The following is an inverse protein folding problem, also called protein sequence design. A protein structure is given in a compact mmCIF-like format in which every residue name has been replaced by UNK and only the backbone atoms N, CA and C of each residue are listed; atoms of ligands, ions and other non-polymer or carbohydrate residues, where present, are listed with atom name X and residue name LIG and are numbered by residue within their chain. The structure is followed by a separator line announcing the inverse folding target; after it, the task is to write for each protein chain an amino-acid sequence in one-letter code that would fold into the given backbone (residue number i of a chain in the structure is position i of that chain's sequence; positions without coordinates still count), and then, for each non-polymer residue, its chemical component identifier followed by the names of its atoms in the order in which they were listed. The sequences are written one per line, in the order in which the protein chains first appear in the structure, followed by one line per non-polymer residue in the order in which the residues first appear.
data_IF_328446975148
#
_entry.id   IF_328446975148
#
_cell.length_a   1.000
_cell.length_b   1.000
_cell.length_c   1.000
_cell.angle_alpha   90.00
_cell.angle_beta   90.00
_cell.angle_gamma   90.00
#
_symmetry.space_group_name_H-M   'P 1'
#
loop_
_entity.id
_entity.type
_entity.pdbx_description
1 polymer ?
#
# COMPACT_ATOMS: atom_id res chain seq x y z
N UNK A 1 8.66 15.76 15.42
CA UNK A 1 8.85 14.57 14.14
C UNK A 1 9.99 14.92 13.12
N UNK A 2 9.91 16.48 13.05
CA UNK A 2 11.29 17.05 11.98
C UNK A 2 12.96 16.55 12.61
N UNK A 3 12.81 16.56 13.74
CA UNK A 3 14.09 16.56 14.64
C UNK A 3 14.96 15.00 14.52
N UNK A 4 13.86 13.64 15.01
CA UNK A 4 13.95 12.50 14.48
C UNK A 4 14.57 12.20 13.17
N UNK A 5 13.70 12.40 12.39
CA UNK A 5 14.40 12.67 10.57
C UNK A 5 15.77 13.33 10.31
N UNK A 6 15.88 14.02 11.04
CA UNK A 6 17.28 15.21 11.24
C UNK A 6 18.60 14.52 11.29
N UNK A 7 18.14 13.83 13.25
CA UNK A 7 19.30 12.80 13.46
C UNK A 7 19.10 11.98 12.45
N UNK A 8 18.30 10.89 12.55
CA UNK A 8 18.43 10.13 10.95
C UNK A 8 19.05 10.09 9.90
N UNK A 9 18.87 11.09 9.08
CA UNK A 9 19.65 11.61 8.02
C UNK A 9 21.22 11.77 8.46
N UNK A 10 21.93 11.99 9.70
CA UNK A 10 22.68 12.54 10.23
C UNK A 10 23.34 11.17 10.34
N UNK A 11 22.79 10.50 11.21
CA UNK A 11 23.27 8.79 11.13
C UNK A 11 23.26 8.02 10.07
N UNK A 12 22.79 8.53 9.21
CA UNK A 12 22.76 7.61 8.00
C UNK A 12 23.77 8.10 7.02
N UNK A 13 24.54 9.54 6.84
CA UNK A 13 25.34 10.66 6.24
C UNK A 13 26.74 9.59 6.82
N UNK A 14 26.56 10.08 8.44
CA UNK A 14 27.54 9.57 9.07
C UNK A 14 28.45 7.66 9.02
N UNK A 15 27.05 6.76 8.48
CA UNK A 15 27.08 5.38 8.87
C UNK A 15 27.91 5.24 6.73
N UNK A 16 27.47 6.38 6.38
CA UNK A 16 28.08 6.36 5.25
C UNK A 16 29.49 6.82 4.56
N UNK A 17 29.67 7.30 5.38
CA UNK A 17 30.89 8.30 5.66
C UNK A 17 32.11 7.18 5.91
N UNK A 18 31.26 6.92 7.27
CA UNK A 18 32.21 5.24 8.27
C UNK A 18 32.52 3.82 7.40
N UNK A 19 31.09 4.18 6.11
CA UNK A 19 31.15 2.40 5.39
C UNK A 19 32.00 2.86 3.89
N UNK A 20 32.04 4.09 4.18
CA UNK A 20 33.56 4.15 2.98
C UNK A 20 34.93 3.94 2.98
N UNK A 21 35.08 4.65 4.62
CA UNK A 21 36.70 4.69 5.16
C UNK A 21 37.21 2.86 5.47
N UNK A 22 36.07 2.15 6.02
CA UNK A 22 36.23 0.72 6.40
C UNK A 22 35.78 0.11 5.46
N UNK A 23 35.26 0.23 4.48
CA UNK A 23 34.55 -0.51 3.64
C UNK A 23 35.21 -1.95 3.43
N UNK A 24 36.55 -2.09 3.01
CA UNK A 24 36.86 -3.66 2.72
C UNK A 24 36.61 -4.33 4.26
N UNK A 25 37.33 -4.02 4.94
CA UNK A 25 37.18 -4.82 6.52
C UNK A 25 35.93 -4.90 6.87
N UNK A 26 34.84 -4.10 6.77
CA UNK A 26 33.46 -4.85 6.78
C UNK A 26 32.97 -5.61 6.05
N UNK A 27 33.27 -5.27 4.85
CA UNK A 27 32.90 -6.46 3.59
C UNK A 27 33.47 -7.77 4.28
N UNK A 28 34.56 -7.95 4.68
CA UNK A 28 35.19 -9.06 4.78
C UNK A 28 35.02 -9.81 6.25
N UNK A 29 34.75 -8.65 7.12
CA UNK A 29 34.01 -9.26 8.40
C UNK A 29 32.34 -9.90 8.04
N UNK A 30 31.79 -9.28 6.99
CA UNK A 30 30.43 -9.92 6.43
C UNK A 30 30.73 -10.89 6.25
N UNK A 31 31.82 -11.46 5.25
CA UNK A 31 31.47 -12.55 4.33
C UNK A 31 32.10 -13.92 5.42
N UNK A 32 33.24 -13.44 6.72
CA UNK A 32 32.92 -14.20 7.69
C UNK A 32 31.70 -14.67 8.74
N UNK A 33 30.69 -13.35 8.99
CA UNK A 33 29.51 -14.29 9.15
C UNK A 33 28.44 -15.00 8.09
N UNK A 34 28.66 -14.41 6.60
CA UNK A 34 28.34 -15.55 6.03
C UNK A 34 28.23 -17.11 5.87
N UNK A 35 30.14 -17.41 6.63
CA UNK A 35 30.16 -18.60 6.23
C UNK A 35 29.80 -19.13 7.68
N UNK A 36 29.77 -18.12 8.59
CA UNK A 36 28.84 -18.87 10.02
C UNK A 36 27.76 -18.96 9.85
N UNK A 37 26.64 -17.98 9.28
CA UNK A 37 25.82 -18.60 8.73
C UNK A 37 24.91 -19.77 7.83
N UNK A 38 26.44 -19.99 7.11
CA UNK A 38 26.26 -20.95 6.27
C UNK A 38 26.51 -22.77 6.66
N UNK A 39 27.54 -22.68 7.83
CA UNK A 39 28.03 -23.52 8.90
C UNK A 39 26.77 -24.25 9.38
N UNK A 40 25.90 -22.78 9.88
CA UNK A 40 25.02 -23.32 11.47
C UNK A 40 23.64 -23.73 10.49
N UNK A 41 23.43 -23.96 9.53
CA UNK A 41 22.40 -23.88 8.32
C UNK A 41 22.82 -26.01 8.25
N UNK A 42 24.11 -25.72 7.68
CA UNK A 42 24.34 -27.28 7.56
C UNK A 42 24.26 -27.63 8.49
N UNK A 43 24.75 -27.24 10.04
CA UNK A 43 24.67 -28.32 10.97
C UNK A 43 23.77 -28.73 11.36
N UNK A 44 22.43 -27.47 11.29
CA UNK A 44 21.24 -28.03 11.71
C UNK A 44 20.28 -29.00 10.76
N UNK A 45 20.77 -28.58 9.42
CA UNK A 45 20.19 -29.74 8.85
C UNK A 45 19.98 -30.91 8.85
N UNK A 46 21.59 -31.34 9.00
CA UNK A 46 22.23 -32.53 9.48
C UNK A 46 21.86 -33.27 10.84
N UNK A 47 21.46 -32.32 11.68
CA UNK A 47 21.02 -32.83 13.10
C UNK A 47 19.50 -32.95 13.24
N UNK A 48 18.93 -32.41 12.58
CA UNK A 48 17.26 -32.37 12.87
C UNK A 48 16.89 -31.57 10.85
N UNK A 49 16.30 -32.34 10.32
CA UNK A 49 15.80 -31.51 8.99
C UNK A 49 14.59 -30.61 9.40
N UNK A 50 13.79 -30.71 10.23
CA UNK A 50 12.86 -29.67 10.59
C UNK A 50 13.32 -28.00 11.65
N UNK A 51 14.59 -28.45 12.30
CA UNK A 51 15.82 -27.19 12.67
C UNK A 51 16.24 -26.44 11.41
N UNK A 52 16.71 -27.56 10.33
CA UNK A 52 17.43 -26.83 9.44
C UNK A 52 16.21 -26.05 8.47
N UNK A 53 15.00 -26.49 8.66
CA UNK A 53 14.03 -25.56 7.72
C UNK A 53 13.82 -24.54 8.40
N UNK A 54 13.56 -24.25 9.71
CA UNK A 54 13.27 -22.94 10.39
C UNK A 54 14.65 -21.95 10.09
N UNK A 55 15.46 -22.69 10.40
CA UNK A 55 17.14 -21.86 9.88
C UNK A 55 17.16 -21.31 8.39
N UNK A 56 16.79 -22.54 7.57
CA UNK A 56 16.58 -21.48 6.03
C UNK A 56 15.95 -20.76 6.05
N UNK A 57 14.23 -20.61 6.64
CA UNK A 57 13.61 -19.14 6.33
C UNK A 57 14.10 -18.10 7.07
N UNK A 58 15.73 -18.29 8.37
CA UNK A 58 15.85 -17.25 8.55
C UNK A 58 17.70 -16.63 7.76
N UNK A 59 17.85 -17.05 7.16
CA UNK A 59 18.81 -17.29 6.44
C UNK A 59 19.40 -16.16 5.40
N UNK A 60 19.86 -15.56 5.68
CA UNK A 60 20.15 -14.41 3.95
C UNK A 60 21.52 -13.98 4.22
N UNK A 61 22.37 -14.18 3.10
CA UNK A 61 23.56 -13.78 2.65
C UNK A 61 23.83 -12.50 2.34
N UNK A 62 24.86 -11.60 2.49
CA UNK A 62 25.24 -9.98 2.58
C UNK A 62 25.14 -9.98 0.83
N UNK A 63 24.35 -8.91 0.74
CA UNK A 63 24.57 -8.82 -1.10
C UNK A 63 25.91 -8.07 -1.28
N UNK A 64 26.67 -7.69 -0.28
CA UNK A 64 28.42 -7.34 -0.54
C UNK A 64 28.87 -8.08 -1.01
N UNK A 65 29.06 -9.08 -0.72
CA UNK A 65 29.69 -10.41 -0.64
C UNK A 65 29.34 -11.28 -2.50
N UNK A 66 27.81 -11.24 -2.86
CA UNK A 66 27.08 -11.68 -3.94
C UNK A 66 26.45 -10.76 -4.78
N UNK A 67 27.24 -9.50 -5.25
CA UNK A 67 26.05 -8.48 -5.95
C UNK A 67 26.26 -8.91 -7.26
N UNK A 68 26.96 -10.23 -7.98
CA UNK A 68 26.66 -10.07 -9.44
C UNK A 68 25.53 -10.55 -9.80
N UNK A 69 25.04 -10.05 -10.89
CA UNK A 69 23.23 -10.72 -11.31
C UNK A 69 22.55 -9.82 -10.53
N UNK A 70 22.91 -8.81 -10.30
CA UNK A 70 21.44 -7.67 -9.61
C UNK A 70 22.09 -6.09 -9.81
N UNK A 71 21.03 -5.45 -10.39
CA UNK A 71 21.31 -4.39 -9.98
C UNK A 71 21.52 -3.24 -8.87
N UNK A 72 20.99 -4.01 -8.05
CA UNK A 72 20.66 -3.28 -6.88
C UNK A 72 20.70 -4.03 -5.49
N UNK A 73 20.63 -3.95 -3.94
CA UNK A 73 20.64 -4.55 -2.62
C UNK A 73 18.95 -4.92 -3.15
N UNK A 74 18.33 -4.13 -3.25
CA UNK A 74 16.52 -4.18 -3.64
C UNK A 74 16.63 -5.32 -4.04
N UNK A 75 16.95 -5.54 -5.56
CA UNK A 75 16.86 -7.17 -6.38
C UNK A 75 17.20 -7.83 -6.01
N UNK A 76 18.54 -7.88 -5.29
CA UNK A 76 19.11 -9.29 -4.65
C UNK A 76 18.42 -9.45 -3.26
N UNK A 77 17.93 -8.86 -2.64
CA UNK A 77 17.03 -8.74 -1.32
C UNK A 77 15.40 -9.40 -2.07
N UNK A 78 14.69 -9.24 -2.84
CA UNK A 78 13.75 -9.69 -3.72
C UNK A 78 13.63 -10.98 -4.36
N UNK A 79 14.88 -11.19 -4.68
CA UNK A 79 15.36 -12.49 -5.77
C UNK A 79 16.13 -13.81 -4.47
N UNK A 80 17.04 -13.22 -3.46
CA UNK A 80 17.74 -14.19 -2.50
C UNK A 80 17.09 -14.31 -1.35
N UNK A 81 16.07 -13.57 -0.55
CA UNK A 81 15.47 -13.81 0.65
C UNK A 81 15.19 -15.64 1.07
N UNK A 82 14.78 -16.24 -0.11
CA UNK A 82 14.68 -17.36 0.59
C UNK A 82 15.35 -18.58 -0.23
N UNK A 83 16.48 -18.36 -0.47
CA UNK A 83 17.38 -18.92 -1.49
C UNK A 83 17.94 -20.36 -1.13
N UNK A 84 17.82 -20.27 0.30
CA UNK A 84 18.31 -21.67 1.39
C UNK A 84 16.81 -22.08 1.21
N UNK A 85 15.66 -22.37 1.23
CA UNK A 85 14.13 -23.06 1.28
C UNK A 85 13.60 -23.88 0.24
N UNK A 86 14.01 -24.59 0.29
CA UNK A 86 13.27 -25.67 -0.64
C UNK A 86 11.15 -25.80 -0.52
N UNK A 87 10.34 -24.95 -1.02
CA UNK A 87 9.56 -25.01 -1.12
C UNK A 87 8.56 -26.41 -1.40
N UNK A 88 9.27 -27.18 -2.13
CA UNK A 88 8.32 -28.32 -2.47
C UNK A 88 8.40 -29.39 -1.56
N UNK A 89 9.46 -28.96 -0.69
CA UNK A 89 9.37 -30.37 0.73
C UNK A 89 7.55 -29.64 1.54
N UNK A 90 7.21 -30.72 1.63
CA UNK A 90 5.57 -30.93 1.93
C UNK A 90 5.61 -30.68 3.91
N UNK A 91 6.94 -31.05 4.42
CA UNK A 91 6.82 -30.62 5.70
C UNK A 91 6.69 -28.86 6.34
N UNK A 92 7.18 -27.94 5.23
CA UNK A 92 6.86 -27.01 5.56
C UNK A 92 5.65 -26.33 5.55
N UNK A 93 4.37 -26.96 5.52
CA UNK A 93 3.09 -27.21 6.06
C UNK A 93 2.64 -26.59 7.59
N UNK A 94 3.74 -27.85 8.41
CA UNK A 94 3.68 -27.90 9.66
C UNK A 94 4.71 -26.76 10.12
N UNK A 95 5.08 -25.41 9.92
CA UNK A 95 5.62 -24.60 9.92
C UNK A 95 4.92 -23.26 10.38
N UNK A 96 4.29 -22.74 11.44
CA UNK A 96 3.87 -21.43 11.58
C UNK A 96 4.60 -20.35 10.98
N UNK A 97 6.42 -20.48 10.71
CA UNK A 97 6.96 -19.50 10.51
C UNK A 97 6.94 -19.57 9.10
N UNK A 98 6.51 -19.62 8.28
CA UNK A 98 5.79 -19.30 6.95
C UNK A 98 5.46 -18.29 6.69
N UNK A 99 3.89 -17.93 7.68
CA UNK A 99 3.27 -16.87 7.90
C UNK A 99 4.60 -15.35 8.17
N UNK A 100 5.08 -15.52 9.36
CA UNK A 100 6.38 -14.76 9.88
C UNK A 100 7.59 -14.48 9.04
N UNK A 101 7.72 -15.64 8.15
CA UNK A 101 8.48 -14.90 7.19
C UNK A 101 8.25 -14.43 5.76
N UNK A 102 7.54 -14.51 5.74
CA UNK A 102 6.46 -13.84 4.63
C UNK A 102 5.82 -12.52 4.80
N UNK A 103 5.20 -12.14 5.97
CA UNK A 103 5.13 -11.07 6.64
C UNK A 103 6.76 -9.75 6.53
N UNK A 104 7.57 -10.40 7.40
CA UNK A 104 9.16 -9.95 6.81
C UNK A 104 9.52 -9.72 5.86
N UNK A 105 9.57 -10.69 4.98
CA UNK A 105 9.54 -10.35 3.36
C UNK A 105 8.90 -9.08 2.75
N UNK A 106 8.12 -9.07 3.19
CA UNK A 106 6.30 -8.25 2.54
C UNK A 106 6.74 -6.44 2.96
N UNK A 107 7.07 -6.98 4.33
CA UNK A 107 7.37 -5.31 5.03
C UNK A 107 8.46 -4.92 4.32
N UNK A 108 9.63 -5.30 4.28
CA UNK A 108 10.74 -4.45 3.79
C UNK A 108 10.58 -4.63 2.50
N UNK A 109 9.97 -5.39 1.37
CA UNK A 109 9.12 -4.87 -0.24
C UNK A 109 8.70 -3.44 -0.05
N UNK A 110 7.47 -3.07 0.72
CA UNK A 110 6.69 -2.17 1.18
C UNK A 110 7.42 -1.30 1.39
N UNK A 111 8.17 -1.53 1.98
CA UNK A 111 9.33 -0.19 2.61
C UNK A 111 9.97 0.73 2.33
N UNK A 112 10.19 -0.40 0.98
CA UNK A 112 11.82 0.52 0.06
C UNK A 112 10.92 0.65 -0.81
N UNK A 113 11.60 2.22 -1.45
CA UNK A 113 10.94 3.40 -2.62
C UNK A 113 10.63 2.38 -3.67
N UNK A 114 10.13 1.41 -4.41
CA UNK A 114 9.49 0.74 -5.41
C UNK A 114 8.08 0.60 -5.45
N UNK A 115 7.60 1.30 -6.86
CA UNK A 115 6.42 1.19 -7.81
C UNK A 115 5.24 0.17 -6.90
N UNK A 116 4.05 0.32 -6.73
CA UNK A 116 3.06 -0.85 -7.04
C UNK A 116 3.31 -1.77 -7.73
N UNK A 117 3.68 -1.61 -8.55
CA UNK A 117 3.95 -3.18 -9.62
C UNK A 117 5.28 -3.67 -9.66
N UNK A 118 6.08 -2.95 -9.62
CA UNK A 118 7.42 -3.90 -8.74
C UNK A 118 7.31 -4.23 -7.35
N UNK A 119 6.64 -4.06 -6.58
CA UNK A 119 6.75 -4.60 -5.27
C UNK A 119 5.50 -6.23 -5.59
N UNK A 120 4.11 -6.12 -6.34
CA UNK A 120 3.91 -7.35 -7.02
C UNK A 120 4.43 -8.20 -7.94
N UNK A 121 5.28 -7.91 -8.58
CA UNK A 121 6.06 -8.61 -9.43
C UNK A 121 7.27 -9.14 -8.40
N UNK A 122 7.76 -8.78 -7.28
CA UNK A 122 8.42 -9.48 -6.56
C UNK A 122 7.84 -10.21 -5.72
N UNK A 123 6.51 -9.88 -4.92
CA UNK A 123 5.73 -11.24 -4.42
C UNK A 123 5.27 -11.89 -4.86
N UNK A 124 4.89 -11.53 -6.14
CA UNK A 124 4.00 -12.70 -6.84
C UNK A 124 4.83 -14.04 -7.29
N UNK A 125 6.88 -13.52 -7.49
CA UNK A 125 7.68 -14.12 -8.06
C UNK A 125 7.91 -15.11 -7.06
N UNK A 126 7.73 -14.76 -6.08
CA UNK A 126 8.22 -15.27 -4.65
C UNK A 126 7.30 -16.18 -4.10
N UNK A 127 6.50 -16.03 -4.26
CA UNK A 127 5.02 -16.80 -4.26
C UNK A 127 5.12 -17.98 -5.36
N UNK A 128 5.41 -17.66 -6.48
CA UNK A 128 5.35 -19.04 -7.48
C UNK A 128 6.51 -19.92 -7.04
N UNK A 129 7.40 -19.87 -6.35
CA UNK A 129 8.39 -20.96 -6.06
C UNK A 129 7.48 -22.28 -5.11
N UNK A 130 6.45 -21.32 -4.98
CA UNK A 130 5.28 -22.30 -3.47
C UNK A 130 4.45 -23.17 -4.48
N UNK A 131 4.21 -24.57 -4.06
CA UNK A 131 3.41 -25.22 -5.13
C UNK A 131 2.01 -24.77 -4.89
N UNK A 132 1.29 -24.41 -5.61
CA UNK A 132 -0.28 -23.93 -5.55
C UNK A 132 -1.07 -24.25 -5.02
N UNK A 133 -1.71 -24.34 -4.40
CA UNK A 133 -2.82 -24.65 -2.96
C UNK A 133 -2.53 -25.09 -2.10
N UNK A 134 -0.87 -25.58 -1.59
CA UNK A 134 -0.61 -26.21 -0.50
C UNK A 134 -1.04 -25.56 0.56
N UNK A 135 -0.60 -26.03 1.80
CA UNK A 135 -0.69 -25.34 3.24
C UNK A 135 0.20 -24.36 3.22
N UNK A 136 1.71 -24.14 2.77
CA UNK A 136 2.56 -23.69 2.91
C UNK A 136 2.44 -22.35 1.87
N UNK A 137 1.83 -22.32 0.48
CA UNK A 137 1.02 -21.24 -0.07
C UNK A 137 0.34 -20.81 0.85
N UNK A 138 -0.81 -21.13 1.39
CA UNK A 138 -1.55 -20.61 1.82
C UNK A 138 -1.46 -19.84 3.48
N UNK A 139 -0.38 -20.63 4.05
CA UNK A 139 0.52 -19.42 5.00
C UNK A 139 1.38 -18.64 4.25
N UNK A 140 1.86 -18.31 3.63
CA UNK A 140 2.49 -17.20 2.90
C UNK A 140 1.71 -16.04 2.30
N UNK A 141 0.80 -16.61 1.23
CA UNK A 141 -0.27 -15.24 0.84
C UNK A 141 -0.99 -14.65 2.03
N UNK A 142 -1.32 -15.51 3.19
CA UNK A 142 -1.83 -14.88 4.25
C UNK A 142 -0.49 -13.51 4.92
N UNK A 143 0.68 -13.96 5.53
CA UNK A 143 1.65 -13.12 5.70
C UNK A 143 1.73 -11.89 4.54
N UNK A 144 1.97 -12.17 2.89
CA UNK A 144 1.76 -11.11 2.24
C UNK A 144 0.48 -10.27 2.73
N UNK A 145 -1.04 -10.68 2.35
CA UNK A 145 -1.98 -10.10 2.59
C UNK A 145 -2.05 -9.36 4.17
N UNK A 146 -1.79 -10.04 5.44
CA UNK A 146 -1.20 -9.32 6.45
C UNK A 146 -0.92 -7.90 6.62
N UNK A 147 0.08 -7.53 6.13
CA UNK A 147 1.30 -6.71 5.75
C UNK A 147 0.81 -5.51 4.77
N UNK A 148 0.21 -5.88 3.29
CA UNK A 148 -0.20 -5.00 2.41
C UNK A 148 -1.60 -4.06 2.68
N UNK A 149 -2.41 -5.14 3.94
CA UNK A 149 -3.77 -4.80 4.19
C UNK A 149 -3.00 -3.74 5.00
N UNK A 150 -1.78 -4.46 6.33
CA UNK A 150 -1.62 -3.20 8.01
C UNK A 150 -1.35 -1.32 7.18
N UNK A 151 -0.44 -1.90 6.02
CA UNK A 151 -0.01 -0.98 5.17
C UNK A 151 -0.90 -0.05 4.51
N UNK A 152 -2.29 -0.28 3.89
CA UNK A 152 -3.35 -0.02 3.12
C UNK A 152 -2.61 0.31 1.85
N UNK A 153 -2.10 -0.99 1.17
CA UNK A 153 -1.01 -0.93 -0.09
C UNK A 153 -1.86 -1.75 -1.38
N UNK A 154 -2.23 -0.99 -2.64
CA UNK A 154 -2.91 -1.01 -3.62
C UNK A 154 -2.98 -2.85 -4.18
N UNK A 155 -1.85 -3.41 -3.62
CA UNK A 155 -2.03 -4.92 -3.72
C UNK A 155 -2.78 -5.66 -3.38
N UNK A 156 -3.03 -5.32 -1.98
CA UNK A 156 -3.66 -6.18 -1.42
C UNK A 156 -4.51 -7.15 -1.57
N UNK A 157 -5.74 -6.13 -2.61
CA UNK A 157 -6.77 -7.26 -3.20
C UNK A 157 -6.47 -7.74 -4.65
N UNK A 158 -5.08 -7.65 -5.60
CA UNK A 158 -4.83 -8.66 -5.98
C UNK A 158 -4.34 -10.12 -5.46
N UNK A 159 -3.79 -9.89 -3.90
CA UNK A 159 -3.35 -10.89 -3.11
C UNK A 159 -4.31 -11.83 -2.96
N UNK A 160 -5.33 -11.17 -2.53
CA UNK A 160 -6.75 -11.60 -1.80
C UNK A 160 -8.14 -12.58 -3.12
N UNK A 161 -7.66 -11.64 -3.87
CA UNK A 161 -8.67 -12.60 -4.85
C UNK A 161 -7.40 -13.71 -5.40
N UNK A 162 -6.13 -13.51 -5.69
CA UNK A 162 -5.32 -15.15 -5.57
C UNK A 162 -5.69 -16.04 -4.66
N UNK A 163 -6.00 -15.61 -3.45
CA UNK A 163 -6.07 -16.45 -2.08
C UNK A 163 -7.65 -17.32 -2.52
N UNK A 164 -8.55 -16.36 -2.18
CA UNK A 164 -9.99 -16.70 -2.92
C UNK A 164 -9.78 -17.44 -4.25
N UNK A 165 -9.04 -17.40 -5.52
CA UNK A 165 -9.67 -18.49 -5.89
C UNK A 165 -9.18 -19.45 -6.10
N UNK A 166 -7.78 -19.69 -5.38
CA UNK A 166 -6.86 -20.93 -4.78
C UNK A 166 -7.29 -21.83 -4.38
N UNK A 167 -7.85 -21.74 -3.07
CA UNK A 167 -8.51 -21.94 -2.11
C UNK A 167 -9.83 -22.14 -1.72
N UNK A 168 -10.71 -21.75 -2.91
CA UNK A 168 -12.61 -21.91 -2.99
C UNK A 168 -13.06 -23.44 -2.13
N UNK A 169 -12.35 -24.07 -3.14
CA UNK A 169 -12.80 -25.41 -2.41
C UNK A 169 -12.26 -26.46 -1.95
N UNK A 170 -10.87 -25.92 -1.79
CA UNK A 170 -10.28 -26.40 -0.55
C UNK A 170 -10.37 -26.15 1.24
N UNK A 171 -10.53 -24.76 0.88
CA UNK A 171 -10.98 -24.22 2.59
C UNK A 171 -11.94 -22.96 2.29
N UNK A 172 -13.12 -23.34 2.08
CA UNK A 172 -14.59 -22.53 1.80
C UNK A 172 -14.63 -21.16 3.12
N UNK A 173 -14.06 -22.27 4.40
CA UNK A 173 -14.64 -21.10 5.78
C UNK A 173 -13.70 -20.41 5.71
N UNK A 174 -12.03 -20.00 5.67
CA UNK A 174 -10.78 -19.41 5.77
C UNK A 174 -11.66 -18.42 4.35
N UNK A 175 -11.95 -18.62 2.73
CA UNK A 175 -12.06 -18.10 2.06
C UNK A 175 -13.58 -17.14 2.72
N UNK A 176 -14.49 -17.79 2.87
CA UNK A 176 -15.89 -16.55 2.97
C UNK A 176 -15.54 -16.01 4.50
N UNK A 177 -14.09 -15.76 5.46
CA UNK A 177 -13.81 -15.13 6.02
C UNK A 177 -12.85 -13.92 5.58
N UNK A 178 -12.03 -13.67 4.94
CA UNK A 178 -11.56 -13.27 3.55
C UNK A 178 -12.45 -12.61 2.96
N UNK A 179 -13.57 -13.48 2.32
CA UNK A 179 -14.19 -12.42 1.66
C UNK A 179 -15.27 -11.25 2.50
N UNK A 180 -15.38 -11.47 3.47
CA UNK A 180 -15.90 -10.55 4.88
C UNK A 180 -14.78 -9.57 4.94
N UNK A 181 -13.72 -10.19 5.29
CA UNK A 181 -12.44 -8.76 5.30
C UNK A 181 -12.10 -7.95 3.88
N UNK A 182 -12.23 -8.66 2.89
CA UNK A 182 -12.10 -7.98 1.76
C UNK A 182 -13.59 -7.25 1.30
N UNK A 183 -14.39 -7.51 2.11
CA UNK A 183 -15.61 -6.60 1.68
C UNK A 183 -15.99 -5.52 2.44
N UNK A 184 -15.00 -5.70 3.91
CA UNK A 184 -15.16 -4.38 4.49
C UNK A 184 -13.63 -3.58 4.42
N UNK A 185 -12.69 -4.05 3.62
CA UNK A 185 -11.64 -3.37 3.20
C UNK A 185 -12.16 -2.82 1.85
N UNK A 186 -12.49 -3.42 0.66
CA UNK A 186 -13.08 -3.16 -0.59
C UNK A 186 -13.84 -1.41 -1.05
N UNK A 187 -14.47 -1.10 0.42
CA UNK A 187 -15.34 0.24 0.49
C UNK A 187 -13.88 1.00 0.95
N UNK A 188 -12.48 0.43 0.98
CA UNK A 188 -11.57 2.18 0.95
C UNK A 188 -10.18 1.48 0.19
N UNK A 189 -10.03 0.61 -0.84
CA UNK A 189 -9.18 0.36 -1.29
C UNK A 189 -8.96 0.60 -3.10
N UNK A 190 -8.04 0.65 -3.59
CA UNK A 190 -8.05 0.89 -4.75
C UNK A 190 -8.62 -0.44 -5.77
N UNK A 191 -8.84 -0.33 -6.41
CA UNK A 191 -9.92 -1.44 -7.42
C UNK A 191 -11.35 -1.81 -6.31
N UNK A 192 -11.16 -1.38 -5.35
CA UNK A 192 -12.53 -1.70 -5.00
C UNK A 192 -13.89 -0.62 -4.89
N UNK A 193 -14.95 -1.07 -5.13
CA UNK A 193 -16.16 0.21 -5.58
C UNK A 193 -16.75 1.04 -4.21
N UNK A 194 -16.33 2.21 -4.37
CA UNK A 194 -16.49 3.69 -3.27
C UNK A 194 -17.86 3.27 -2.83
N UNK A 195 -17.84 3.45 -1.51
CA UNK A 195 -19.40 3.26 -1.03
C UNK A 195 -20.11 4.83 -1.34
N UNK A 196 -20.98 4.44 -1.65
CA UNK A 196 -22.12 5.36 -1.98
C UNK A 196 -22.68 6.42 -0.94
N UNK A 197 -22.78 7.59 -1.12
CA UNK A 197 -23.48 8.52 -0.05
C UNK A 197 -24.16 9.37 -0.46
N UNK A 198 -25.11 9.80 0.42
CA UNK A 198 -25.81 10.65 0.42
C UNK A 198 -25.60 12.08 1.27
N UNK A 199 -25.67 13.32 1.06
CA UNK A 199 -25.19 14.31 2.06
C UNK A 199 -25.69 15.65 1.11
N UNK A 200 -26.07 16.75 2.13
CA UNK A 200 -26.70 17.93 1.76
C UNK A 200 -25.73 18.80 0.99
N UNK A 201 -26.59 19.68 0.10
CA UNK A 201 -25.16 20.41 -0.94
C UNK A 201 -25.42 21.95 0.44
N UNK A 202 -24.69 23.30 -0.35
CA UNK A 202 -24.91 24.13 0.26
C UNK A 202 -26.35 24.88 0.45
N UNK A 203 -27.20 24.46 -0.83
CA UNK A 203 -28.25 24.81 -0.76
C UNK A 203 -29.55 24.00 -0.62
N UNK A 204 -28.79 23.22 0.62
CA UNK A 204 -29.89 22.16 1.33
C UNK A 204 -30.21 21.45 0.55
N UNK A 205 -29.79 20.94 -0.39
CA UNK A 205 -30.40 19.78 -1.18
C UNK A 205 -29.84 18.34 -1.26
N UNK A 206 -30.32 16.82 -1.11
CA UNK A 206 -29.68 15.88 -1.48
C UNK A 206 -28.91 15.85 -2.41
N UNK A 207 -27.20 15.15 -2.41
CA UNK A 207 -26.90 14.49 -3.61
C UNK A 207 -26.29 13.74 -3.22
N UNK A 208 -26.27 12.72 -3.79
CA UNK A 208 -25.55 10.80 -4.02
C UNK A 208 -24.31 11.33 -4.95
N UNK A 209 -23.07 10.75 -4.14
CA UNK A 209 -21.99 10.46 -5.15
C UNK A 209 -21.92 9.11 -6.43
N UNK A 210 -23.43 8.48 -6.20
CA UNK A 210 -23.73 7.59 -7.55
C UNK A 210 -24.54 8.60 -8.72
N UNK A 211 -24.85 9.93 -8.48
CA UNK A 211 -25.81 10.89 -9.58
C UNK A 211 -24.14 11.29 -10.39
N UNK A 212 -22.91 10.91 -9.60
CA UNK A 212 -21.84 11.96 -10.67
C UNK A 212 -21.56 10.26 -11.49
N UNK A 213 -21.72 9.08 -11.53
CA UNK A 213 -21.29 7.77 -12.16
C UNK A 213 -21.55 8.43 -14.06
N UNK A 214 -20.60 7.62 -14.42
CA UNK A 214 -20.46 7.81 -16.16
C UNK A 214 -19.05 8.99 -16.09
N UNK A 215 -18.70 9.37 -14.68
CA UNK A 215 -17.51 10.38 -15.11
C UNK A 215 -16.21 9.99 -13.79
N UNK A 216 -15.23 10.03 -14.32
CA UNK A 216 -14.08 9.76 -13.45
C UNK A 216 -14.52 11.21 -12.53
N UNK A 217 -14.31 10.67 -11.31
CA UNK A 217 -14.77 11.16 -10.36
C UNK A 217 -13.85 11.96 -8.56
N UNK A 218 -13.24 13.10 -8.31
CA UNK A 218 -12.18 13.28 -7.79
C UNK A 218 -13.30 13.74 -6.01
N UNK A 219 -13.08 12.82 -5.26
CA UNK A 219 -13.54 13.20 -3.95
C UNK A 219 -12.61 13.17 -3.02
N UNK A 220 -13.16 14.67 -2.85
CA UNK A 220 -11.72 15.86 -1.94
C UNK A 220 -12.60 15.92 -0.73
N UNK A 221 -11.97 15.35 0.39
CA UNK A 221 -12.12 15.74 1.90
C UNK A 221 -12.02 16.76 2.17
N UNK A 222 -11.93 17.80 2.50
CA UNK A 222 -11.30 19.27 2.67
C UNK A 222 -12.43 19.86 4.09
N UNK A 223 -11.66 21.05 4.33
CA UNK A 223 -12.47 22.02 5.08
C UNK A 223 -12.03 23.74 4.85
N UNK A 224 -12.77 24.36 5.33
CA UNK A 224 -12.62 26.16 5.21
C UNK A 224 -11.15 26.36 6.54
N UNK A 225 -11.07 25.38 7.66
CA UNK A 225 -10.10 25.73 8.21
C UNK A 225 -8.69 24.98 7.85
N UNK A 226 -8.83 24.20 6.90
CA UNK A 226 -7.67 23.13 6.55
C UNK A 226 -6.80 24.16 5.72
N UNK A 227 -6.00 24.86 6.28
CA UNK A 227 -4.84 25.72 5.46
C UNK A 227 -4.19 25.03 4.53
N UNK A 228 -3.52 23.45 4.37
CA UNK A 228 -2.97 23.02 3.39
C UNK A 228 -3.94 22.49 1.76
N UNK A 229 -5.29 22.04 2.48
CA UNK A 229 -6.72 21.97 1.54
C UNK A 229 -6.20 23.62 0.55
N UNK A 230 -6.20 24.64 1.00
CA UNK A 230 -6.47 25.87 0.99
C UNK A 230 -5.69 26.36 -0.07
N UNK A 231 -4.69 25.95 0.10
CA UNK A 231 -3.38 26.07 -0.92
C UNK A 231 -3.36 25.21 -1.46
N UNK A 232 -4.24 24.01 -1.77
CA UNK A 232 -4.09 23.32 -2.54
C UNK A 232 -4.98 23.57 -3.70
N UNK A 233 -6.16 24.36 -3.58
CA UNK A 233 -7.05 24.59 -4.07
C UNK A 233 -7.24 25.35 -5.65
N UNK A 234 -5.63 26.25 -5.49
CA UNK A 234 -5.69 26.27 -7.10
C UNK A 234 -4.74 25.21 -8.15
N UNK A 235 -4.67 24.19 -7.62
CA UNK A 235 -4.13 23.21 -8.26
C UNK A 235 -5.20 22.59 -8.50
N UNK A 236 -6.14 22.31 -7.77
CA UNK A 236 -7.50 21.58 -8.31
C UNK A 236 -8.41 22.42 -9.47
N UNK A 237 -8.27 23.66 -9.16
CA UNK A 237 -9.26 24.57 -10.09
C UNK A 237 -8.67 24.31 -11.36
N UNK A 238 -7.11 24.25 -11.53
CA UNK A 238 -6.55 24.19 -12.55
C UNK A 238 -7.10 22.98 -13.33
N UNK A 239 -7.07 21.47 -12.95
CA UNK A 239 -7.42 20.31 -12.99
C UNK A 239 -8.80 20.02 -13.78
N UNK A 240 -9.24 20.86 -12.69
CA UNK A 240 -10.97 21.03 -12.86
C UNK A 240 -11.46 21.39 -14.07
N UNK A 241 -10.46 22.70 -14.16
CA UNK A 241 -10.74 23.09 -15.85
C UNK A 241 -10.69 22.73 -16.68
N UNK A 242 -9.60 22.23 -16.40
CA UNK A 242 -8.50 21.14 -18.02
C UNK A 242 -9.32 20.09 -18.51
N UNK A 243 -10.10 19.50 -17.39
CA UNK A 243 -10.70 18.44 -17.58
C UNK A 243 -12.34 18.20 -17.52
N UNK A 244 -12.60 18.78 -17.08
CA UNK A 244 -14.15 18.77 -16.58
C UNK A 244 -14.96 18.67 -18.07
N UNK A 245 -14.79 19.33 -19.47
CA UNK A 245 -15.07 18.88 -20.38
C UNK A 245 -14.88 17.51 -21.47
N UNK A 246 -13.34 16.95 -20.32
CA UNK A 246 -13.40 15.31 -20.97
C UNK A 246 -14.35 14.27 -19.46
N UNK A 247 -14.97 14.77 -19.52
CA UNK A 247 -15.30 13.60 -18.28
C UNK A 247 -15.16 13.60 -17.13
N UNK A 248 -14.30 14.29 -16.43
CA UNK A 248 -14.03 14.69 -14.97
C UNK A 248 -15.20 15.38 -14.06
N UNK A 249 -15.10 15.09 -13.06
CA UNK A 249 -15.39 16.24 -12.01
C UNK A 249 -15.36 15.46 -10.48
N UNK A 250 -15.69 16.87 -9.79
CA UNK A 250 -15.29 16.94 -8.48
C UNK A 250 -16.47 16.80 -7.52
N UNK A 251 -16.13 16.24 -6.67
CA UNK A 251 -17.17 16.19 -5.10
C UNK A 251 -16.62 16.69 -4.01
N UNK A 252 -16.69 17.76 -3.54
CA UNK A 252 -16.05 18.33 -2.23
C UNK A 252 -16.80 18.14 -1.28
N UNK A 253 -16.44 16.65 -0.21
CA UNK A 253 -16.88 16.29 0.86
C UNK A 253 -16.18 17.51 1.99
N UNK A 254 -17.21 18.45 2.73
CA UNK A 254 -16.54 19.31 3.62
C UNK A 254 -16.50 18.85 4.87
N UNK A 255 -15.46 19.39 5.85
CA UNK A 255 -15.88 18.95 7.06
C UNK A 255 -15.98 20.06 8.31
N UNK A 256 -16.20 20.48 7.74
CA UNK A 256 -16.94 21.99 8.36
C UNK A 256 -18.56 21.74 9.44
N UNK A 257 -17.96 22.84 10.29
CA UNK A 257 -19.04 22.96 11.35
C UNK A 257 -19.95 23.67 11.07
N UNK A 258 -20.12 24.63 10.32
CA UNK A 258 -20.52 25.88 9.76
C UNK A 258 -20.57 26.26 8.49
N UNK A 259 -22.30 26.62 8.04
CA UNK A 259 -22.21 26.47 6.68
C UNK A 259 -21.60 27.69 6.28
N UNK A 260 -22.11 28.88 6.85
CA UNK A 260 -21.39 30.22 5.96
C UNK A 260 -19.87 30.12 5.86
N UNK A 261 -19.22 29.87 6.70
CA UNK A 261 -17.55 29.51 6.30
C UNK A 261 -17.53 28.28 5.18
N UNK A 262 -18.37 27.66 5.29
CA UNK A 262 -18.06 26.87 4.18
C UNK A 262 -18.29 27.20 2.69
N UNK A 263 -19.34 27.52 2.96
CA UNK A 263 -19.58 28.52 1.75
C UNK A 263 -18.93 29.65 1.10
N UNK A 264 -18.29 30.20 2.58
CA UNK A 264 -17.51 31.70 2.09
C UNK A 264 -16.38 31.13 1.47
N UNK A 265 -15.69 30.03 1.98
CA UNK A 265 -14.46 29.19 1.63
C UNK A 265 -14.73 28.89 0.04
N UNK A 266 -15.90 28.06 -0.20
CA UNK A 266 -16.26 27.49 -1.46
C UNK A 266 -16.01 28.87 -2.24
N UNK A 267 -16.46 30.28 -2.25
CA UNK A 267 -16.64 31.30 -3.11
C UNK A 267 -15.15 31.69 -3.36
N UNK A 268 -14.69 32.37 -1.85
CA UNK A 268 -13.23 32.80 -1.99
C UNK A 268 -11.96 31.65 -2.96
N UNK A 269 -12.15 30.38 -2.79
CA UNK A 269 -11.41 29.85 -3.42
C UNK A 269 -11.59 29.27 -5.39
N UNK A 270 -12.90 29.68 -5.39
CA UNK A 270 -13.46 29.97 -6.90
C UNK A 270 -13.68 28.07 -6.67
N UNK A 271 -14.53 27.29 -6.40
CA UNK A 271 -14.72 26.25 -6.01
C UNK A 271 -15.94 25.97 -6.76
N UNK A 272 -15.85 26.12 -8.03
CA UNK A 272 -16.94 25.84 -8.70
C UNK A 272 -17.91 24.34 -9.35
N UNK A 273 -17.14 23.61 -8.33
CA UNK A 273 -17.74 21.96 -8.61
C UNK A 273 -18.54 21.59 -7.25
N UNK A 274 -19.61 20.24 -6.94
CA UNK A 274 -20.41 20.19 -6.54
C UNK A 274 -19.88 19.71 -5.01
N UNK A 275 -20.64 20.70 -4.03
CA UNK A 275 -19.82 20.51 -2.41
C UNK A 275 -20.81 19.78 -1.58
N UNK A 276 -20.87 18.63 -0.94
CA UNK A 276 -21.78 18.21 0.05
C UNK A 276 -20.95 18.65 1.71
N UNK A 277 -21.80 18.47 2.55
CA UNK A 277 -21.64 18.09 4.14
C UNK A 277 -22.96 17.65 4.86
N UNK A 278 -22.15 16.78 6.10
CA UNK A 278 -23.18 17.17 6.98
C UNK A 278 -23.01 17.83 8.51
N UNK A 279 -22.18 18.66 8.51
CA UNK A 279 -21.48 19.83 8.91
C UNK A 279 -21.15 19.16 10.65
N UNK A 280 -21.03 18.16 10.69
CA UNK A 280 -20.59 17.11 11.98
C UNK A 280 -18.84 16.94 12.09
N UNK A 281 -18.35 17.87 11.33
CA UNK A 281 -16.42 18.00 11.42
C UNK A 281 -15.94 16.97 11.13
N UNK A 282 -15.28 16.53 12.10
CA UNK A 282 -14.52 15.17 12.22
C UNK A 282 -15.62 14.21 12.54
N UNK A 283 -16.84 14.04 12.50
CA UNK A 283 -17.72 13.15 13.03
C UNK A 283 -18.39 12.73 11.82
N UNK A 284 -18.27 13.64 10.64
CA UNK A 284 -19.25 13.33 9.32
C UNK A 284 -18.53 11.93 9.38
N UNK A 285 -19.98 11.53 8.47
CA UNK A 285 -20.41 9.67 8.29
C UNK A 285 -19.67 9.58 7.63
N UNK A 286 -19.73 10.25 6.31
CA UNK A 286 -18.54 9.85 4.79
C UNK A 286 -17.38 9.81 5.34
N UNK A 287 -16.79 10.88 5.88
CA UNK A 287 -15.33 10.62 5.85
C UNK A 287 -15.10 9.63 6.96
N UNK A 288 -15.97 9.22 7.95
CA UNK A 288 -15.43 8.33 9.09
C UNK A 288 -15.50 6.81 7.67
N UNK A 289 -16.98 6.63 7.37
CA UNK A 289 -16.87 5.48 6.10
C UNK A 289 -15.70 5.19 4.92
N UNK A 290 -15.36 6.52 4.97
CA UNK A 290 -14.18 6.13 3.44
C UNK A 290 -12.44 6.63 4.50
N UNK A 291 -12.65 6.77 5.94
CA UNK A 291 -11.65 6.11 6.62
C UNK A 291 -10.58 7.06 6.84
N UNK A 292 -11.37 8.58 6.39
CA UNK A 292 -10.07 9.91 6.35
C UNK A 292 -10.04 10.19 8.22
N UNK A 293 -8.33 10.31 8.20
CA UNK A 293 -7.80 10.67 9.31
C UNK A 293 -7.41 12.26 9.78
N UNK A 294 -7.04 12.27 8.46
CA UNK A 294 -6.41 13.70 7.79
C UNK A 294 -7.28 14.08 6.61
N UNK A 295 -7.00 15.77 6.68
CA UNK A 295 -7.40 16.67 5.65
C UNK A 295 -5.97 17.27 5.04
N UNK A 296 -5.95 17.45 4.09
CA UNK A 296 -6.26 17.12 2.73
C UNK A 296 -6.29 15.67 2.11
N UNK A 297 -7.79 14.86 2.05
CA UNK A 297 -7.59 13.74 1.60
C UNK A 297 -8.61 13.17 0.42
N UNK A 298 -7.80 12.42 -0.81
CA UNK A 298 -8.59 12.76 -1.89
C UNK A 298 -8.93 10.86 -1.95
N UNK A 299 -9.82 10.52 -2.85
CA UNK A 299 -10.28 9.38 -3.82
C UNK A 299 -11.02 9.71 -5.06
N UNK A 300 -9.93 9.10 -5.90
CA UNK A 300 -10.42 9.12 -7.19
C UNK A 300 -11.08 7.85 -7.46
N UNK A 301 -12.14 7.75 -7.96
CA UNK A 301 -12.94 6.96 -9.05
C UNK A 301 -13.14 7.12 -10.26
N UNK A 302 -13.20 5.74 -11.06
CA UNK A 302 -13.53 5.70 -12.30
C UNK A 302 -15.20 6.02 -12.43
N UNK A 303 -15.74 5.95 -14.01
CA UNK A 303 -16.82 6.34 -14.48
C UNK A 303 -17.59 5.04 -13.74
N UNK A 304 -17.38 3.74 -13.49
CA UNK A 304 -18.31 3.02 -12.65
C UNK A 304 -18.33 3.10 -10.93
N UNK A 305 -17.44 3.70 -10.83
CA UNK A 305 -17.47 4.18 -9.02
C UNK A 305 -16.61 3.43 -8.53
N UNK A 306 -15.28 2.72 -9.25
CA UNK A 306 -14.57 1.98 -8.45
C UNK A 306 -13.03 2.79 -8.14
N UNK A 307 -12.83 2.65 -6.79
CA UNK A 307 -11.35 3.72 -6.92
C UNK A 307 -10.27 3.79 -7.43
N UNK A 308 -10.03 4.45 -8.31
CA UNK A 308 -8.55 4.43 -9.21
C UNK A 308 -7.13 4.74 -8.38
N UNK A 309 -7.73 5.55 -7.46
CA UNK A 309 -6.38 6.27 -6.36
C UNK A 309 -6.82 6.83 -5.35
N UNK A 310 -5.78 7.02 -4.44
CA UNK A 310 -6.30 7.76 -3.45
C UNK A 310 -4.89 8.91 -2.88
N UNK A 311 -5.40 10.08 -2.28
CA UNK A 311 -4.17 11.08 -1.68
C UNK A 311 -3.37 11.98 -2.85
N UNK A 312 -4.14 11.73 -3.99
CA UNK A 312 -3.47 12.20 -5.11
C UNK A 312 -3.76 14.01 -4.97
N UNK A 313 -2.15 14.79 -4.97
CA UNK A 313 -2.56 16.06 -4.86
C UNK A 313 -1.37 16.41 -5.62
N UNK A 314 -1.11 17.57 -6.17
CA UNK A 314 0.05 18.49 -6.92
C UNK A 314 -0.19 17.85 -8.10
N UNK A 315 1.75 17.11 -8.88
CA UNK A 315 2.06 16.90 -9.57
C UNK A 315 1.24 15.83 -9.88
N UNK A 316 1.48 14.61 -9.00
CA UNK A 316 0.97 13.27 -9.14
C UNK A 316 -0.55 13.09 -9.37
N UNK A 317 -1.51 14.89 -9.23
CA UNK A 317 -2.86 14.20 -9.26
C UNK A 317 -2.82 14.96 -10.91
N UNK A 318 -2.20 15.86 -11.31
CA UNK A 318 -2.31 16.04 -12.95
C UNK A 318 -1.22 15.04 -13.14
N UNK A 319 -0.27 14.32 -13.23
CA UNK A 319 0.23 12.94 -14.28
C UNK A 319 -0.93 11.78 -14.05
N UNK A 320 -1.68 11.73 -12.95
CA UNK A 320 -2.83 10.91 -13.23
C UNK A 320 -4.06 11.28 -14.02
N UNK A 321 -4.18 12.35 -14.25
CA UNK A 321 -5.65 12.93 -14.61
C UNK A 321 -4.77 12.65 -16.37
N UNK A 322 -3.76 13.31 -16.64
CA UNK A 322 -3.67 12.79 -18.09
C UNK A 322 -3.20 11.55 -18.42
N UNK A 323 -2.61 10.88 -17.40
CA UNK A 323 -2.69 9.37 -17.80
C UNK A 323 -4.33 9.01 -18.44
N UNK A 324 -5.19 9.60 -17.96
CA UNK A 324 -6.49 8.94 -18.50
C UNK A 324 -7.33 9.69 -18.99
N UNK A 325 -6.97 10.51 -19.79
CA UNK A 325 -7.45 11.55 -20.84
C UNK A 325 -6.78 12.16 -21.77
N UNK A 326 -5.54 11.84 -21.85
CA UNK A 326 -4.48 11.98 -22.88
C UNK A 326 -3.75 11.17 -23.72
#
# INVERSE_FOLDING_TARGET
MNEQRNQAGQLIRQYQVSFGEKREEVVAEMKVLDDQKLALLDSLRKADPFLGKIVALNTYLSFQNYPKGYSDEIEYFAKEYFSFVDFKDPDYRNLPWIYEAFRNYTTTIVSVRLSEEKQKEYLTGTLAAIPQGSATHKLALAGVMNILQQKNNGNYLYFANQFVETFKDSDPAAVANLQMEVKKAQSFMIGGEAPDFTLKTPEGQDMSLSELRGKVVLIDFWASWCGPCRRENPNVVRMYNEYKDKGFDILGVSLDKTQDRWVEAIQQDGLSWHHVSDLKGWANEVAQAYGVRSIPHTVLIDAEGKILARNLRGEALEQKLAELFD
#
